data_IF_795506067028
#
_entry.id   IF_795506067028
#
_cell.length_a   1.000
_cell.length_b   1.000
_cell.length_c   1.000
_cell.angle_alpha   90.00
_cell.angle_beta   90.00
_cell.angle_gamma   90.00
#
_symmetry.space_group_name_H-M   'P 1'
#
loop_
_entity.id
_entity.type
_entity.pdbx_description
1 polymer ?
#
# COMPACT_ATOMS: atom_id res chain seq x y z
N UNK A 1 3.30 -18.13 -11.68
CA UNK A 1 4.67 -17.42 -10.89
C UNK A 1 4.52 -16.79 -9.73
N UNK A 2 5.33 -16.16 -9.05
CA UNK A 2 4.78 -16.02 -7.20
C UNK A 2 4.27 -14.62 -7.33
N UNK A 3 5.09 -13.85 -8.44
CA UNK A 3 4.97 -12.09 -8.23
C UNK A 3 3.10 -11.75 -9.15
N UNK A 4 3.08 -13.05 -10.24
CA UNK A 4 1.46 -13.03 -10.85
C UNK A 4 0.71 -13.13 -10.16
N UNK A 5 0.64 -13.85 -9.07
CA UNK A 5 -0.20 -14.26 -8.33
C UNK A 5 -0.40 -13.08 -7.29
N UNK A 6 0.59 -12.57 -6.13
CA UNK A 6 0.52 -11.67 -6.02
C UNK A 6 0.21 -10.39 -6.16
N UNK A 7 0.10 -10.46 -7.50
CA UNK A 7 -0.25 -8.64 -8.27
C UNK A 7 -1.43 -8.74 -8.20
N UNK A 8 -2.11 -9.79 -8.81
CA UNK A 8 -3.56 -10.81 -8.78
C UNK A 8 -4.49 -10.41 -7.18
N UNK A 9 -3.10 -11.42 -6.52
CA UNK A 9 -4.77 -10.87 -4.81
C UNK A 9 -4.25 -9.51 -4.59
N UNK A 10 -2.96 -8.57 -4.66
CA UNK A 10 -3.25 -7.24 -4.55
C UNK A 10 -4.57 -6.72 -4.92
N UNK A 11 -4.69 -6.94 -6.37
CA UNK A 11 -5.34 -6.02 -7.42
C UNK A 11 -6.96 -6.34 -6.80
N UNK A 12 -7.09 -7.52 -6.50
CA UNK A 12 -8.23 -7.71 -5.71
C UNK A 12 -9.09 -7.73 -4.64
N UNK A 13 -7.82 -7.19 -3.85
CA UNK A 13 -8.08 -6.80 -2.68
C UNK A 13 -8.34 -5.25 -2.61
N UNK A 14 -7.81 -4.39 -3.42
CA UNK A 14 -7.86 -3.33 -3.82
C UNK A 14 -9.61 -2.94 -4.41
N UNK A 15 -9.60 -3.79 -5.11
CA UNK A 15 -11.25 -4.00 -6.10
C UNK A 15 -12.18 -4.08 -4.75
N UNK A 16 -12.13 -4.47 -3.77
CA UNK A 16 -12.93 -5.23 -3.26
C UNK A 16 -13.35 -4.09 -1.82
N UNK A 17 -12.36 -2.93 -1.97
CA UNK A 17 -12.14 -1.82 -1.18
C UNK A 17 -12.69 -0.58 -1.63
N UNK A 18 -12.62 -0.91 -2.75
CA UNK A 18 -12.82 0.41 -3.68
C UNK A 18 -11.95 1.48 -4.33
N UNK A 19 -10.32 1.10 -3.93
CA UNK A 19 -9.47 2.32 -3.81
C UNK A 19 -8.72 1.52 -5.18
N UNK A 20 -9.14 0.72 -6.07
CA UNK A 20 -8.65 0.65 -7.77
C UNK A 20 -8.08 1.76 -7.62
N UNK A 21 -9.23 3.13 -8.24
CA UNK A 21 -8.86 4.17 -8.57
C UNK A 21 -8.02 5.37 -7.88
N UNK A 22 -7.57 5.21 -6.76
CA UNK A 22 -6.95 5.94 -5.90
C UNK A 22 -5.58 5.71 -5.68
N UNK A 23 -5.04 4.06 -6.66
CA UNK A 23 -3.45 3.73 -6.63
C UNK A 23 -3.08 4.25 -8.74
N UNK A 24 -2.68 5.13 -8.22
CA UNK A 24 -1.87 5.54 -9.62
C UNK A 24 -1.06 5.02 -10.42
N UNK A 25 0.22 4.12 -9.29
CA UNK A 25 1.49 3.41 -9.59
C UNK A 25 1.65 2.26 -8.42
N UNK A 26 1.95 1.34 -9.50
CA UNK A 26 2.69 -0.17 -8.79
C UNK A 26 4.05 -0.37 -9.17
N UNK A 27 4.77 0.02 -8.53
CA UNK A 27 6.42 -0.62 -8.24
C UNK A 27 6.94 -2.28 -8.08
N UNK A 28 7.05 -3.35 -8.37
CA UNK A 28 7.35 -4.70 -8.14
C UNK A 28 8.74 -4.53 -8.55
N UNK A 29 9.70 -3.68 -8.93
CA UNK A 29 11.14 -4.00 -9.15
C UNK A 29 12.21 -4.49 -8.26
N UNK A 30 11.76 -4.28 -7.09
CA UNK A 30 12.33 -4.66 -5.51
C UNK A 30 11.89 -6.02 -5.29
N UNK A 31 12.82 -7.36 -5.36
CA UNK A 31 12.12 -8.54 -5.39
C UNK A 31 11.72 -8.52 -3.36
N UNK A 32 12.20 -7.75 -2.97
CA UNK A 32 11.90 -7.76 -0.97
C UNK A 32 10.27 -6.74 -1.14
N UNK A 33 10.28 -6.18 -2.10
CA UNK A 33 9.10 -5.00 -1.54
C UNK A 33 8.36 -4.74 -2.53
N UNK A 34 6.82 -4.34 -2.21
CA UNK A 34 6.08 -3.73 -3.20
C UNK A 34 5.81 -2.31 -2.71
N UNK A 35 5.95 -1.23 -4.06
CA UNK A 35 5.71 -0.39 -3.61
C UNK A 35 4.51 0.43 -4.37
N UNK A 36 3.46 1.32 -4.18
CA UNK A 36 2.41 1.73 -4.59
C UNK A 36 2.04 2.95 -4.13
N UNK A 37 1.33 3.83 -4.85
CA UNK A 37 1.18 5.44 -4.71
C UNK A 37 -0.43 5.41 -4.50
N UNK A 38 -0.59 6.04 -3.51
CA UNK A 38 -1.71 6.28 -3.41
C UNK A 38 -2.53 7.45 -3.04
N UNK A 39 -3.92 8.33 -3.59
CA UNK A 39 -4.32 9.00 -3.58
C UNK A 39 -3.25 10.24 -4.21
N UNK A 40 -1.97 9.74 -4.87
CA UNK A 40 -0.76 10.81 -5.33
C UNK A 40 -0.31 11.80 -3.82
N UNK A 41 -0.23 10.79 -3.03
CA UNK A 41 0.31 11.59 -1.85
C UNK A 41 1.31 10.63 -1.32
N UNK A 42 1.21 9.19 -1.37
CA UNK A 42 1.33 8.91 -0.26
C UNK A 42 2.10 7.44 -0.86
N UNK A 43 4.04 7.01 -1.04
CA UNK A 43 4.29 6.04 -1.44
C UNK A 43 4.21 5.06 -0.34
N UNK A 44 3.73 3.72 -0.60
CA UNK A 44 3.40 2.82 0.46
C UNK A 44 3.73 1.70 0.15
N UNK A 45 5.11 1.61 0.96
CA UNK A 45 5.73 0.42 1.08
C UNK A 45 5.05 -0.63 1.60
N UNK A 46 5.15 -2.13 0.88
CA UNK A 46 4.53 -3.68 1.14
C UNK A 46 5.69 -4.63 1.20
N UNK A 47 5.43 -5.65 1.94
CA UNK A 47 5.91 -6.75 1.88
C UNK A 47 5.75 -7.11 0.69
N UNK A 48 6.28 -8.45 -0.41
CA UNK A 48 5.82 -8.89 -1.50
C UNK A 48 4.45 -9.88 -0.59
N UNK A 49 5.26 -10.56 0.36
CA UNK A 49 4.36 -11.48 0.80
C UNK A 49 3.51 -11.46 2.10
N UNK A 50 2.27 -10.63 1.76
CA UNK A 50 1.43 -10.44 2.89
C UNK A 50 0.30 -10.46 2.36
N UNK A 51 -0.56 -10.18 3.88
CA UNK A 51 -1.73 -10.33 3.76
C UNK A 51 -2.21 -9.49 3.20
N UNK A 52 -2.49 -8.55 1.85
CA UNK A 52 -2.62 -7.48 1.37
C UNK A 52 -4.11 -6.66 1.84
N UNK A 53 -5.10 -7.74 2.49
CA UNK A 53 -6.23 -7.20 2.63
C UNK A 53 -6.22 -6.51 4.26
N UNK A 54 -5.54 -7.35 5.09
CA UNK A 54 -5.16 -6.34 6.22
C UNK A 54 -4.39 -5.51 6.29
N UNK A 55 -3.43 -5.33 5.66
CA UNK A 55 -2.09 -4.36 5.11
C UNK A 55 -3.09 -2.77 4.64
N UNK A 56 -4.30 -3.16 3.66
CA UNK A 56 -4.98 -2.02 2.98
C UNK A 56 -5.77 -1.78 4.11
N UNK A 57 -6.38 -2.31 4.58
CA UNK A 57 -7.34 -1.56 5.92
C UNK A 57 -6.54 -0.67 6.99
N UNK A 58 -5.83 -1.32 7.56
CA UNK A 58 -4.59 -0.65 8.04
C UNK A 58 -4.21 0.82 7.24
N UNK A 59 -3.69 0.50 6.26
CA UNK A 59 -3.28 2.07 5.42
C UNK A 59 -4.85 3.00 5.49
N UNK A 60 -6.39 2.56 5.06
CA UNK A 60 -7.01 3.27 5.33
C UNK A 60 -7.20 3.72 7.02
N UNK A 61 -7.21 3.39 7.68
CA UNK A 61 -7.10 3.61 8.76
C UNK A 61 -6.12 4.97 8.93
N UNK A 62 -4.86 4.76 8.73
CA UNK A 62 -3.43 5.56 8.92
C UNK A 62 -3.96 6.69 8.46
N UNK A 63 -4.47 6.73 6.98
CA UNK A 63 -4.27 8.25 6.69
C UNK A 63 -5.66 8.38 6.96
N UNK A 64 -6.50 7.91 7.45
CA UNK A 64 -7.87 8.71 7.87
C UNK A 64 -7.43 9.67 9.58
N UNK A 65 -6.02 9.53 9.67
CA UNK A 65 -5.38 10.17 10.85
C UNK A 65 -4.55 11.29 10.53
N UNK A 66 -4.45 11.01 9.14
CA UNK A 66 -3.70 12.06 8.31
C UNK A 66 -4.42 13.28 8.12
N UNK A 67 -3.57 14.48 8.24
CA UNK A 67 -4.37 15.35 7.41
C UNK A 67 -4.31 15.46 6.39
N UNK A 68 -5.42 16.70 4.86
CA UNK A 68 -5.42 16.29 3.95
C UNK A 68 -3.91 16.82 2.62
N UNK A 69 -3.50 17.53 3.76
CA UNK A 69 -2.33 18.04 2.82
C UNK A 69 -0.67 17.40 3.43
N UNK A 70 -1.13 16.13 3.90
CA UNK A 70 0.21 15.86 4.28
C UNK A 70 0.84 14.69 3.08
N UNK A 71 1.34 14.56 2.81
CA UNK A 71 2.26 13.45 2.15
C UNK A 71 3.54 13.03 2.48
N UNK A 72 3.98 12.29 1.70
CA UNK A 72 5.22 11.01 2.20
C UNK A 72 5.14 9.98 2.28
N UNK A 73 5.69 9.00 2.70
CA UNK A 73 6.00 7.50 2.49
C UNK A 73 5.37 6.92 3.56
N UNK A 74 4.67 5.87 3.61
CA UNK A 74 3.99 4.87 4.75
C UNK A 74 4.53 3.68 4.45
N UNK A 75 5.73 3.24 5.36
CA UNK A 75 6.38 2.23 5.70
C UNK A 75 5.22 0.86 6.60
N UNK A 76 4.95 0.31 5.44
CA UNK A 76 4.53 -0.95 6.07
C UNK A 76 4.80 -2.13 5.99
N UNK A 77 6.55 -1.74 5.89
CA UNK A 77 7.46 -3.40 5.81
C UNK A 77 7.10 -4.26 7.01
N UNK A 78 6.59 -3.93 7.89
CA UNK A 78 6.90 -4.13 9.48
C UNK A 78 5.66 -4.86 9.74
N UNK A 79 5.09 -6.88 10.41
CA UNK A 79 3.71 -7.01 10.91
C UNK A 79 2.85 -6.03 11.69
N UNK A 80 2.20 -5.64 11.33
CA UNK A 80 0.92 -4.92 12.55
C UNK A 80 1.62 -3.60 12.70
N UNK A 81 2.51 -3.10 11.92
CA UNK A 81 2.82 -1.62 11.94
C UNK A 81 3.37 -0.37 11.24
N UNK A 82 2.90 0.77 10.93
CA UNK A 82 2.61 1.45 10.00
C UNK A 82 3.69 2.48 10.25
N UNK A 83 3.95 3.11 9.44
CA UNK A 83 5.21 4.35 9.96
C UNK A 83 5.45 5.29 8.66
N UNK A 84 4.33 6.36 8.63
CA UNK A 84 4.61 7.85 8.28
C UNK A 84 5.90 8.65 8.48
N UNK A 85 6.53 9.01 7.51
CA UNK A 85 7.78 9.21 6.99
C UNK A 85 7.10 10.94 6.27
N UNK A 86 7.11 11.91 6.84
CA UNK A 86 6.82 13.47 6.02
C UNK A 86 7.57 13.63 4.97
N UNK A 87 6.97 13.78 4.20
CA UNK A 87 7.91 14.76 3.25
C UNK A 87 8.72 15.77 3.12
#
# INVERSE_FOLDING_TARGET
ELALEQLLTLMQALDQRGMTADVSLLDMSDPAQLTLRYLERFDVQLPREADYGYKLDYLMAVVEKLEVNEKGVINMMQEGKARFIPE
#
